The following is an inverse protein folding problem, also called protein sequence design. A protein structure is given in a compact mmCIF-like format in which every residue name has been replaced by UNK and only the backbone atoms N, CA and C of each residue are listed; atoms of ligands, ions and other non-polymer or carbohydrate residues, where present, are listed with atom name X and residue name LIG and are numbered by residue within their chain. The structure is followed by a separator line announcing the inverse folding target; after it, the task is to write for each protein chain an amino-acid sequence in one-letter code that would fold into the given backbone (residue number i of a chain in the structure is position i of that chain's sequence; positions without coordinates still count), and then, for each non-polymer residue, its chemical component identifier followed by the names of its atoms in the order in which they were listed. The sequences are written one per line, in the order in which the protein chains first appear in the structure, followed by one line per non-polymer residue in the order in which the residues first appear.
data_IF_113231654324
#
_entry.id   IF_113231654324
#
_cell.length_a   1.000
_cell.length_b   1.000
_cell.length_c   1.000
_cell.angle_alpha   90.00
_cell.angle_beta   90.00
_cell.angle_gamma   90.00
#
_symmetry.space_group_name_H-M   'P 1'
#
loop_
_entity.id
_entity.type
_entity.pdbx_description
1 polymer ?
#
# COMPACT_ATOMS: atom_id res chain seq x y z
N UNK A 1 -8.21 16.75 -12.56
CA UNK A 1 -8.75 15.40 -12.38
C UNK A 1 -8.16 15.35 -10.99
N UNK A 2 -9.11 15.13 -9.81
CA UNK A 2 -8.35 15.17 -8.49
C UNK A 2 -8.04 13.56 -8.48
N UNK A 3 -6.73 13.69 -7.28
CA UNK A 3 -6.42 12.62 -6.55
C UNK A 3 -5.80 12.97 -5.07
N UNK A 4 -6.56 11.67 -4.32
CA UNK A 4 -6.88 11.54 -2.86
C UNK A 4 -5.74 10.64 -2.43
N UNK A 5 -4.59 11.17 -1.71
CA UNK A 5 -3.67 10.41 -0.66
C UNK A 5 -3.93 9.56 0.08
N UNK A 6 -4.40 8.83 0.46
CA UNK A 6 -4.84 8.10 1.64
C UNK A 6 -3.28 7.05 2.29
N UNK A 7 -3.03 7.90 3.59
CA UNK A 7 -2.02 7.19 4.31
C UNK A 7 -2.98 6.10 5.47
N UNK A 8 -2.11 5.01 5.42
CA UNK A 8 -2.58 3.99 6.67
C UNK A 8 -1.32 3.45 7.00
N UNK A 9 -1.68 3.39 8.59
CA UNK A 9 -0.62 3.10 9.45
C UNK A 9 -1.09 1.72 9.65
N UNK A 10 0.55 0.68 9.55
CA UNK A 10 0.27 -0.86 9.43
C UNK A 10 0.43 -1.38 10.88
N UNK A 11 0.77 -0.45 12.10
CA UNK A 11 1.11 -0.78 13.24
C UNK A 11 2.71 -0.73 13.44
N UNK A 12 2.75 -0.79 14.96
CA UNK A 12 4.29 -0.94 14.92
C UNK A 12 5.41 -1.81 14.48
N UNK A 13 6.71 -1.67 14.45
CA UNK A 13 7.71 -2.74 14.10
C UNK A 13 7.16 -4.10 13.92
N UNK A 14 6.98 -4.57 15.60
CA UNK A 14 6.54 -5.80 16.01
C UNK A 14 5.14 -6.25 15.48
N UNK A 15 4.52 -5.26 15.21
CA UNK A 15 3.62 -5.84 14.61
C UNK A 15 3.51 -6.37 13.45
N UNK A 16 4.11 -5.74 12.50
CA UNK A 16 3.78 -5.92 10.76
C UNK A 16 5.29 -7.09 10.47
N UNK A 17 6.10 -7.19 11.71
CA UNK A 17 7.10 -8.39 11.26
C UNK A 17 6.42 -9.76 11.63
N UNK A 18 5.02 -9.85 12.04
CA UNK A 18 4.29 -10.87 12.34
C UNK A 18 3.96 -11.82 10.73
N UNK A 19 4.21 -13.33 10.63
CA UNK A 19 3.71 -13.35 9.25
C UNK A 19 2.62 -13.39 9.15
N UNK A 20 1.41 -13.34 10.06
CA UNK A 20 0.01 -13.46 10.33
C UNK A 20 -0.53 -12.33 10.03
N UNK A 21 -0.18 -11.08 9.82
CA UNK A 21 -0.60 -10.11 9.75
C UNK A 21 -1.36 -9.57 8.52
N UNK A 22 -2.65 -9.11 8.84
CA UNK A 22 -3.94 -9.04 7.90
C UNK A 22 -3.11 -8.86 6.85
N UNK A 23 -2.64 -7.80 6.37
CA UNK A 23 -2.51 -6.69 5.09
C UNK A 23 -1.19 -7.65 4.32
N UNK A 24 -0.42 -9.08 5.11
CA UNK A 24 0.47 -9.51 4.56
C UNK A 24 -0.52 -11.15 3.81
N UNK A 25 -2.18 -11.58 4.73
CA UNK A 25 -2.54 -12.21 4.47
C UNK A 25 -4.24 -12.26 3.32
N UNK A 26 -4.79 -10.93 3.75
CA UNK A 26 -5.00 -10.38 2.35
C UNK A 26 -5.16 -10.50 0.91
N UNK A 27 -5.67 -11.05 0.33
CA UNK A 27 -5.49 -11.61 -1.05
C UNK A 27 -5.36 -10.63 -1.97
N UNK A 28 -6.26 -9.33 -1.68
CA UNK A 28 -6.23 -8.46 -2.46
C UNK A 28 -4.61 -7.22 -2.41
N UNK A 29 -4.88 -7.29 -1.36
CA UNK A 29 -3.05 -6.33 -0.82
C UNK A 29 -2.02 -7.20 -0.82
N UNK A 30 -1.69 -8.21 -0.10
CA UNK A 30 -0.68 -9.21 -0.04
C UNK A 30 0.90 -8.37 -0.19
N UNK A 31 0.95 -7.66 0.73
CA UNK A 31 1.80 -6.63 1.19
C UNK A 31 3.18 -7.75 1.81
N UNK A 32 3.93 -7.21 0.96
CA UNK A 32 5.46 -8.21 1.18
C UNK A 32 6.21 -7.36 2.23
N UNK A 33 6.24 -6.13 1.97
CA UNK A 33 7.54 -4.74 2.73
C UNK A 33 6.08 -3.25 2.98
N UNK A 34 6.97 -2.55 3.53
CA UNK A 34 6.64 -1.45 3.84
C UNK A 34 7.74 -0.36 3.49
N UNK A 35 7.32 1.08 3.54
CA UNK A 35 6.43 1.39 2.54
C UNK A 35 5.98 1.03 1.57
N UNK A 36 4.83 0.91 0.77
CA UNK A 36 4.21 0.48 -0.17
C UNK A 36 3.05 1.15 -0.50
N UNK A 37 3.18 1.92 -1.93
CA UNK A 37 2.02 2.74 -2.83
C UNK A 37 1.27 2.06 -3.28
N UNK A 38 -0.04 2.15 -3.35
CA UNK A 38 -0.86 1.56 -4.47
C UNK A 38 -1.89 2.32 -4.97
N UNK A 39 -2.13 2.52 -6.24
CA UNK A 39 -2.73 3.29 -7.00
C UNK A 39 -4.21 2.29 -7.05
N UNK A 40 -5.08 3.00 -6.51
CA UNK A 40 -6.54 2.47 -6.25
C UNK A 40 -7.82 3.19 -7.12
N UNK A 41 -8.48 2.33 -7.79
CA UNK A 41 -9.46 2.69 -8.57
C UNK A 41 -10.52 2.12 -8.51
N UNK A 42 -11.66 2.66 -8.87
CA UNK A 42 -13.36 2.26 -8.74
C UNK A 42 -12.96 0.74 -7.86
N UNK A 43 -13.02 1.12 -6.95
CA UNK A 43 -12.78 0.13 -5.47
C UNK A 43 -12.11 -1.50 -6.03
N UNK A 44 -10.89 -1.16 -6.80
CA UNK A 44 -9.81 -2.00 -7.36
C UNK A 44 -8.16 -1.57 -7.25
N UNK A 45 -7.81 -2.76 -6.42
CA UNK A 45 -6.17 -2.19 -6.69
C UNK A 45 -5.44 -2.56 -8.41
N UNK A 46 -5.09 -1.22 -9.05
CA UNK A 46 -4.62 -1.22 -10.20
C UNK A 46 -3.51 -1.07 -10.34
N UNK A 47 -2.52 -1.35 -9.33
CA UNK A 47 -0.88 -1.06 -9.85
C UNK A 47 -0.82 -0.64 -8.76
N UNK A 48 0.73 -1.25 -8.26
CA UNK A 48 2.17 -0.76 -7.17
C UNK A 48 2.39 0.25 -8.11
N UNK A 49 2.55 1.63 -6.93
CA UNK A 49 3.26 2.84 -7.12
C UNK A 49 4.99 2.06 -6.93
N UNK A 50 6.04 1.71 -7.85
CA UNK A 50 7.00 1.93 -7.53
C UNK A 50 7.70 3.25 -7.34
N UNK A 51 8.98 3.57 -6.97
CA UNK A 51 9.59 4.80 -6.54
C UNK A 51 9.54 5.70 -7.47
N UNK A 52 9.48 5.23 -9.27
CA UNK A 52 9.43 6.18 -9.68
C UNK A 52 8.37 6.20 -10.21
N UNK A 53 7.21 5.95 -10.02
CA UNK A 53 5.54 6.27 -10.15
C UNK A 53 5.16 6.95 -9.05
N UNK A 54 5.75 7.21 -8.03
CA UNK A 54 5.53 7.63 -6.66
C UNK A 54 6.13 9.20 -7.00
N UNK A 55 6.78 9.46 -7.96
CA UNK A 55 7.01 10.90 -8.26
C UNK A 55 6.20 12.23 -9.14
N UNK A 56 4.67 11.74 -8.55
CA UNK A 56 4.04 13.05 -9.10
C UNK A 56 4.87 14.31 -9.07
N UNK A 57 5.27 14.68 -10.07
CA UNK A 57 6.09 16.04 -9.74
C UNK A 57 4.51 17.02 -9.68
N UNK A 58 4.81 18.10 -8.05
CA UNK A 58 4.03 18.74 -8.41
C UNK A 58 3.93 20.02 -9.27
#
# INVERSE_FOLDING_TARGET
MFIILMRVYVGHRRTWRTPRHPWRLDGSFNLKGIPTSIRWENDAIKGRLEDHEAHLKS
#
